data_IF_467330568200
#
_entry.id   IF_467330568200
#
_cell.length_a   1.000
_cell.length_b   1.000
_cell.length_c   1.000
_cell.angle_alpha   90.00
_cell.angle_beta   90.00
_cell.angle_gamma   90.00
#
_symmetry.space_group_name_H-M   'P 1'
#
loop_
_entity.id
_entity.type
_entity.pdbx_description
1 polymer ?
#
# COMPACT_ATOMS: atom_id res chain seq x y z
N UNK A 1 -12.45 -0.46 24.84
CA UNK A 1 -13.01 0.61 24.32
C UNK A 1 -12.55 0.96 22.99
N UNK A 2 -13.45 0.80 22.05
CA UNK A 2 -12.63 1.67 20.40
C UNK A 2 -13.43 2.92 20.62
N UNK A 3 -12.01 4.40 21.16
CA UNK A 3 -12.56 5.43 20.50
C UNK A 3 -12.27 5.94 18.77
N UNK A 4 -13.91 6.44 18.77
CA UNK A 4 -14.39 6.71 17.39
C UNK A 4 -13.28 7.39 17.13
N UNK A 5 -12.27 6.41 15.93
CA UNK A 5 -11.61 7.50 15.41
C UNK A 5 -11.04 8.88 15.20
N UNK A 6 -12.66 9.72 14.79
CA UNK A 6 -12.82 10.70 14.76
C UNK A 6 -13.08 12.05 15.83
N UNK A 7 -13.22 11.39 16.99
CA UNK A 7 -12.87 11.93 18.34
C UNK A 7 -11.90 11.69 19.15
N UNK A 8 -10.93 11.42 18.74
CA UNK A 8 -9.85 11.81 19.68
C UNK A 8 -9.75 13.39 19.97
N UNK A 9 -9.62 13.39 21.53
CA UNK A 9 -9.16 14.94 22.16
C UNK A 9 -7.13 14.62 22.07
N UNK A 10 -7.02 15.25 21.23
CA UNK A 10 -5.36 15.51 20.80
C UNK A 10 -5.05 16.34 21.94
N UNK A 11 -4.30 16.70 22.97
CA UNK A 11 -3.63 16.85 23.94
C UNK A 11 -2.30 17.69 23.45
N UNK A 12 -2.28 17.35 21.64
CA UNK A 12 -0.78 17.48 21.14
C UNK A 12 -0.71 18.54 20.75
N UNK A 13 0.10 19.60 20.22
CA UNK A 13 0.11 20.55 19.35
C UNK A 13 0.87 20.18 17.99
N UNK A 14 0.36 20.86 16.71
CA UNK A 14 0.88 20.14 15.48
C UNK A 14 1.84 20.86 15.26
N UNK A 15 2.77 19.66 14.75
CA UNK A 15 4.42 20.07 14.09
C UNK A 15 4.56 21.60 13.48
N UNK A 16 3.57 21.90 12.49
CA UNK A 16 3.62 22.79 11.66
C UNK A 16 1.69 22.92 11.19
N UNK A 17 2.00 23.82 9.80
CA UNK A 17 0.96 23.53 9.38
C UNK A 17 0.56 23.01 8.31
N UNK A 18 -0.20 21.91 8.41
CA UNK A 18 -0.54 20.77 7.62
C UNK A 18 -0.34 21.51 6.16
N UNK A 19 0.45 20.80 5.18
CA UNK A 19 0.26 20.18 3.46
C UNK A 19 0.20 19.47 2.96
N UNK A 20 -0.47 18.82 2.13
CA UNK A 20 -0.31 17.65 1.19
C UNK A 20 -0.14 17.91 0.11
N UNK A 21 0.59 17.15 -0.74
CA UNK A 21 1.03 17.49 -2.25
C UNK A 21 1.15 16.24 -3.08
N UNK A 22 -0.25 16.17 -3.36
CA UNK A 22 0.05 14.71 -4.80
C UNK A 22 0.81 15.10 -5.99
N UNK A 23 1.18 14.06 -6.12
CA UNK A 23 1.65 13.99 -7.57
C UNK A 23 0.01 13.92 -8.37
N UNK A 24 0.22 14.20 -9.87
CA UNK A 24 -0.82 13.74 -10.56
C UNK A 24 -1.19 12.57 -10.67
N UNK A 25 -0.90 11.37 -10.44
CA UNK A 25 -1.18 9.85 -10.80
C UNK A 25 -1.73 9.83 -8.84
N UNK A 26 -1.79 10.75 -8.15
CA UNK A 26 -2.58 10.28 -6.61
C UNK A 26 -3.50 11.62 -6.53
N UNK A 27 -3.87 12.18 -7.07
CA UNK A 27 -5.04 12.85 -7.28
C UNK A 27 -6.70 12.56 -6.17
N UNK A 28 -6.83 11.41 -7.03
CA UNK A 28 -7.88 10.90 -6.72
C UNK A 28 -7.49 10.24 -5.05
N UNK A 29 -6.71 9.81 -4.61
CA UNK A 29 -6.63 8.86 -3.54
C UNK A 29 -5.99 10.18 -1.94
N UNK A 30 -5.54 11.39 -2.64
CA UNK A 30 -5.10 12.20 -1.86
C UNK A 30 -7.09 13.52 -1.44
N UNK A 31 -7.39 13.13 -2.72
CA UNK A 31 -8.92 14.14 -2.66
C UNK A 31 -9.54 13.37 -1.21
N UNK A 32 -10.02 11.74 -1.38
CA UNK A 32 -9.95 11.05 -0.29
C UNK A 32 -9.64 11.22 0.94
N UNK A 33 -8.35 11.10 0.94
CA UNK A 33 -7.35 11.76 2.20
C UNK A 33 -7.96 13.01 2.95
N UNK A 34 -7.88 13.65 1.97
CA UNK A 34 -8.03 15.34 2.43
C UNK A 34 -9.61 15.45 2.85
N UNK A 35 -10.68 15.21 2.11
CA UNK A 35 -12.02 14.88 2.87
C UNK A 35 -11.68 14.44 4.36
N UNK A 36 -11.31 12.84 4.67
CA UNK A 36 -11.12 12.49 5.85
C UNK A 36 -10.56 13.57 6.86
N UNK A 37 -9.36 14.11 6.84
CA UNK A 37 -8.59 15.31 7.03
C UNK A 37 -9.42 16.04 7.63
N UNK A 38 -10.37 17.08 6.63
CA UNK A 38 -11.43 18.03 6.85
C UNK A 38 -12.22 18.05 7.24
N UNK A 39 -12.99 16.77 7.40
CA UNK A 39 -14.06 16.21 8.19
C UNK A 39 -13.41 16.16 9.96
N UNK A 40 -12.93 15.21 10.42
CA UNK A 40 -11.87 15.23 11.17
C UNK A 40 -11.98 16.49 12.19
N UNK A 41 -10.59 17.54 11.10
CA UNK A 41 -10.18 18.55 11.99
C UNK A 41 -11.31 19.48 12.30
N UNK A 42 -12.73 19.77 11.33
CA UNK A 42 -13.79 20.56 11.55
C UNK A 42 -14.76 20.37 12.76
N UNK A 43 -14.71 18.91 12.90
CA UNK A 43 -15.69 18.09 14.40
C UNK A 43 -15.18 18.03 15.43
N UNK A 44 -13.33 18.52 15.45
CA UNK A 44 -12.89 18.13 16.89
C UNK A 44 -13.13 19.75 17.32
N UNK A 45 -13.89 19.83 18.42
CA UNK A 45 -13.55 21.09 19.79
C UNK A 45 -12.30 20.81 19.94
N UNK A 46 -11.61 21.77 20.15
CA UNK A 46 -10.71 22.08 20.56
C UNK A 46 -10.39 22.96 21.73
N UNK A 47 -9.66 23.12 22.77
CA UNK A 47 -9.93 24.01 24.00
C UNK A 47 -9.06 25.15 23.49
N UNK A 48 -8.19 25.05 22.58
CA UNK A 48 -6.54 25.74 22.25
C UNK A 48 -7.09 25.93 20.78
N UNK A 49 -7.93 25.83 19.94
CA UNK A 49 -8.58 26.16 18.86
C UNK A 49 -8.02 28.31 18.60
N UNK A 50 -8.46 28.99 19.56
CA UNK A 50 -8.00 30.29 19.43
C UNK A 50 -6.43 30.56 19.94
N UNK A 51 -5.51 29.52 20.24
CA UNK A 51 -4.13 29.96 19.79
C UNK A 51 -3.30 29.92 18.83
N UNK A 52 -1.91 30.71 19.03
CA UNK A 52 -1.20 31.21 17.50
C UNK A 52 -0.83 29.68 16.95
N UNK A 53 -0.51 28.33 17.47
CA UNK A 53 -0.32 27.14 17.44
C UNK A 53 -1.09 26.56 16.58
N UNK A 54 -2.92 26.81 16.65
CA UNK A 54 -3.55 26.35 15.81
C UNK A 54 -4.15 27.02 14.71
N UNK A 55 -3.61 28.55 14.20
CA UNK A 55 -3.52 29.14 13.40
C UNK A 55 -3.52 28.17 11.95
N UNK A 56 -4.79 28.34 11.31
CA UNK A 56 -4.91 27.50 9.75
C UNK A 56 -5.26 26.15 10.37
N UNK A 57 -5.16 25.83 10.80
CA UNK A 57 -5.77 24.06 11.60
C UNK A 57 -6.86 23.25 11.01
N UNK A 58 -7.82 24.22 10.99
CA UNK A 58 -9.25 23.73 10.00
C UNK A 58 -8.92 24.98 8.92
N UNK A 59 -9.30 24.43 7.75
CA UNK A 59 -9.20 24.27 6.21
C UNK A 59 -9.80 23.90 5.53
N UNK A 60 -10.23 24.53 4.12
CA UNK A 60 -11.58 23.34 3.91
C UNK A 60 -10.68 22.51 2.78
N UNK A 61 -9.33 22.71 2.78
CA UNK A 61 -8.50 21.88 2.24
C UNK A 61 -6.77 22.15 2.42
N UNK A 62 -6.61 20.94 2.74
CA UNK A 62 -4.80 21.14 2.95
C UNK A 62 -4.25 20.47 1.98
N UNK A 63 -4.95 20.44 0.88
CA UNK A 63 -3.74 20.11 -0.54
C UNK A 63 -2.97 21.49 -1.01
N UNK A 64 -1.94 21.30 -0.99
CA UNK A 64 -1.05 22.06 -1.82
C UNK A 64 -0.85 22.25 -3.48
N UNK A 65 -1.10 23.53 -3.90
CA UNK A 65 -1.25 23.37 -5.21
C UNK A 65 0.14 23.39 -6.05
N UNK A 66 0.68 22.09 -6.33
CA UNK A 66 1.96 21.83 -7.33
C UNK A 66 1.09 22.02 -8.66
N UNK A 67 2.12 22.07 -9.53
CA UNK A 67 2.35 21.51 -10.67
C UNK A 67 3.54 21.13 -11.43
N UNK A 68 3.66 19.99 -12.30
CA UNK A 68 4.70 19.76 -13.23
C UNK A 68 4.45 19.89 -14.69
N UNK A 69 4.98 20.93 -15.16
CA UNK A 69 4.99 21.14 -16.81
C UNK A 69 5.77 20.36 -17.22
N UNK A 70 5.54 19.76 -18.47
CA UNK A 70 6.88 18.92 -19.20
C UNK A 70 7.14 19.78 -20.54
N UNK A 71 8.61 19.97 -20.83
CA UNK A 71 8.78 20.44 -21.87
C UNK A 71 8.43 19.38 -23.03
N UNK A 72 8.62 19.97 -25.20
CA UNK A 72 8.47 18.89 -25.68
C UNK A 72 9.44 18.22 -26.11
N UNK A 73 11.07 17.99 -24.98
CA UNK A 73 11.93 17.18 -24.78
C UNK A 73 11.44 15.53 -23.75
N UNK A 74 10.55 16.50 -22.68
CA UNK A 74 10.52 14.87 -22.17
C UNK A 74 10.80 15.83 -20.34
N UNK A 75 11.88 16.54 -20.41
CA UNK A 75 12.16 16.83 -19.52
C UNK A 75 10.97 17.86 -18.64
N UNK A 76 11.06 18.27 -17.18
CA UNK A 76 10.08 18.64 -16.39
C UNK A 76 10.85 19.56 -15.55
N UNK A 77 9.53 20.67 -15.04
CA UNK A 77 9.72 21.82 -14.32
C UNK A 77 8.35 21.73 -12.93
N UNK A 78 9.00 21.17 -11.93
CA UNK A 78 8.24 21.32 -10.70
C UNK A 78 7.44 22.69 -10.31
N UNK A 79 6.41 23.35 -9.67
CA UNK A 79 6.25 24.45 -9.34
C UNK A 79 5.08 24.62 -7.89
N UNK A 80 5.60 25.18 -7.10
CA UNK A 80 4.48 24.79 -5.99
C UNK A 80 3.76 26.21 -6.33
N UNK A 81 2.69 26.39 -6.34
CA UNK A 81 1.74 27.82 -6.28
C UNK A 81 1.67 28.66 -5.38
N UNK A 82 1.54 28.10 -3.99
CA UNK A 82 1.34 28.70 -2.95
C UNK A 82 2.62 28.87 -1.69
N UNK A 83 2.75 29.67 -0.37
CA UNK A 83 4.13 29.14 0.66
C UNK A 83 3.49 28.24 1.18
N UNK A 84 4.36 27.43 1.17
CA UNK A 84 5.03 26.48 2.48
C UNK A 84 5.71 26.29 3.28
N UNK A 85 6.38 27.60 3.54
CA UNK A 85 7.07 27.85 4.30
C UNK A 85 6.57 27.70 6.02
N UNK A 86 7.45 26.47 6.49
CA UNK A 86 7.25 26.19 7.74
C UNK A 86 5.95 25.18 8.11
N UNK A 87 5.77 24.47 6.99
CA UNK A 87 4.67 23.68 7.11
C UNK A 87 5.33 22.15 6.77
N UNK A 88 4.68 21.21 7.41
CA UNK A 88 4.36 19.84 8.24
C UNK A 88 4.48 19.32 6.60
N UNK A 89 4.90 19.15 5.53
CA UNK A 89 4.23 18.52 4.29
C UNK A 89 4.50 16.97 4.16
N UNK A 90 3.41 16.68 3.52
CA UNK A 90 3.19 15.24 3.01
C UNK A 90 2.97 15.02 1.61
N UNK A 91 4.32 14.32 1.03
CA UNK A 91 4.40 14.39 -1.01
C UNK A 91 3.41 12.76 -1.12
N UNK A 92 2.73 12.83 -1.90
CA UNK A 92 2.03 11.79 -2.33
C UNK A 92 2.64 11.38 -3.75
N UNK A 93 3.19 9.78 -3.74
CA UNK A 93 3.78 9.65 -5.67
C UNK A 93 3.61 8.03 -5.12
N UNK A 94 2.60 7.68 -6.08
CA UNK A 94 2.27 6.18 -6.84
C UNK A 94 2.82 5.83 -7.95
N UNK A 95 4.00 5.53 -7.80
CA UNK A 95 5.32 5.27 -9.28
C UNK A 95 4.49 4.64 -9.86
N UNK A 96 3.92 3.46 -9.56
CA UNK A 96 3.18 2.75 -10.35
C UNK A 96 1.95 2.53 -11.32
N UNK A 97 1.50 4.27 -11.32
CA UNK A 97 0.78 4.94 -12.18
C UNK A 97 1.01 4.89 -13.29
N UNK A 98 0.17 3.80 -14.25
CA UNK A 98 0.58 3.22 -15.85
C UNK A 98 -0.74 4.02 -16.58
N UNK A 99 -1.67 4.99 -15.87
CA UNK A 99 -2.24 5.57 -16.58
C UNK A 99 -2.01 6.89 -17.32
N UNK A 100 -0.69 8.00 -16.45
CA UNK A 100 -0.05 8.60 -16.89
C UNK A 100 0.28 9.03 -17.96
N UNK A 101 0.18 10.28 -18.81
CA UNK A 101 0.76 10.43 -20.26
C UNK A 101 1.01 11.95 -20.59
N UNK A 102 2.43 11.63 -20.88
CA UNK A 102 2.93 13.11 -21.29
C UNK A 102 3.45 13.25 -22.56
N UNK A 103 3.60 14.22 -23.69
CA UNK A 103 4.17 14.37 -24.67
C UNK A 103 5.35 14.46 -25.18
N UNK A 104 6.38 13.67 -25.49
CA UNK A 104 7.39 13.28 -25.59
C UNK A 104 7.87 13.93 -27.30
N UNK A 105 8.59 14.74 -27.68
CA UNK A 105 8.93 14.88 -29.40
C UNK A 105 7.42 14.69 -30.51
N UNK A 106 6.46 15.04 -29.79
CA UNK A 106 5.21 15.15 -30.58
C UNK A 106 4.28 13.64 -30.00
N UNK A 107 5.37 12.85 -29.59
CA UNK A 107 4.34 11.49 -29.24
C UNK A 107 3.87 11.53 -28.30
N UNK A 108 2.83 10.58 -27.73
CA UNK A 108 2.22 10.27 -26.54
C UNK A 108 3.13 9.31 -25.41
N UNK A 109 3.87 9.26 -24.53
CA UNK A 109 4.29 8.18 -23.90
C UNK A 109 4.02 8.17 -22.62
N UNK A 110 3.75 6.73 -21.90
CA UNK A 110 3.34 6.49 -20.30
C UNK A 110 4.13 7.02 -20.23
N UNK A 111 4.38 7.83 -18.79
CA UNK A 111 5.13 7.90 -17.41
C UNK A 111 5.52 6.37 -16.72
N UNK A 112 6.60 6.51 -16.57
CA UNK A 112 7.49 4.88 -16.08
C UNK A 112 7.97 5.26 -14.95
N UNK A 113 7.99 4.32 -14.06
CA UNK A 113 8.38 4.69 -12.58
C UNK A 113 9.53 5.30 -12.30
N UNK A 114 10.35 6.00 -13.08
CA UNK A 114 11.65 7.14 -13.06
C UNK A 114 10.76 8.14 -13.64
N UNK A 115 9.98 8.43 -14.16
CA UNK A 115 9.36 9.64 -14.68
C UNK A 115 7.96 9.79 -13.18
N UNK A 116 7.63 9.41 -12.72
CA UNK A 116 7.57 9.72 -11.44
C UNK A 116 8.36 9.88 -10.22
N UNK A 117 9.38 9.04 -10.30
CA UNK A 117 10.30 9.31 -9.21
C UNK A 117 10.93 10.65 -9.27
N UNK A 118 11.21 11.02 -10.81
CA UNK A 118 11.99 12.28 -10.60
C UNK A 118 11.15 13.72 -10.44
N UNK A 119 10.19 12.98 -10.80
CA UNK A 119 8.72 14.40 -10.54
C UNK A 119 8.68 14.70 -9.06
N UNK A 120 8.66 13.62 -8.30
CA UNK A 120 9.10 13.35 -6.89
C UNK A 120 10.54 14.08 -6.57
N UNK A 121 10.99 14.44 -7.05
CA UNK A 121 12.32 14.67 -6.82
C UNK A 121 12.43 16.33 -7.14
N UNK A 122 11.55 16.59 -8.37
CA UNK A 122 11.07 18.18 -8.72
C UNK A 122 10.63 18.68 -7.75
N UNK A 123 9.47 17.84 -7.07
CA UNK A 123 8.65 18.98 -6.22
C UNK A 123 9.30 18.95 -4.70
N UNK A 124 10.37 18.11 -4.29
CA UNK A 124 11.10 18.07 -3.16
C UNK A 124 12.15 19.27 -3.69
N UNK A 125 12.42 19.43 -4.48
CA UNK A 125 14.02 20.44 -5.40
C UNK A 125 13.00 21.90 -4.89
N UNK A 126 11.58 21.87 -5.59
CA UNK A 126 10.81 22.90 -5.44
C UNK A 126 10.49 23.18 -4.04
N UNK A 127 10.40 22.36 -2.90
CA UNK A 127 10.05 23.12 -1.84
C UNK A 127 11.53 23.96 -1.10
N UNK A 128 12.47 23.35 -1.74
CA UNK A 128 13.67 24.40 -1.08
C UNK A 128 13.96 24.65 -0.31
N UNK A 129 14.40 23.46 0.92
CA UNK A 129 14.34 23.50 2.42
C UNK A 129 13.53 24.96 3.16
N UNK A 130 12.33 25.02 2.55
CA UNK A 130 11.52 25.94 3.08
C UNK A 130 10.07 25.48 4.29
N UNK A 131 10.14 24.17 4.08
CA UNK A 131 9.22 23.48 4.88
C UNK A 131 10.06 23.34 6.10
N UNK A 132 9.14 22.91 7.05
CA UNK A 132 9.56 22.43 8.23
C UNK A 132 9.63 21.31 8.30
N UNK A 133 8.93 19.93 7.71
CA UNK A 133 9.21 18.72 7.44
C UNK A 133 8.74 18.43 6.79
N UNK A 134 9.74 17.41 5.93
CA UNK A 134 8.85 16.55 4.75
C UNK A 134 8.27 15.09 4.75
N UNK A 135 7.55 14.30 4.66
CA UNK A 135 7.03 13.55 4.53
C UNK A 135 6.67 12.58 2.89
N UNK A 136 7.65 11.56 2.53
CA UNK A 136 6.94 11.35 1.55
C UNK A 136 5.82 10.15 1.87
N UNK A 137 5.16 10.07 1.47
CA UNK A 137 4.16 9.07 1.23
C UNK A 137 4.08 7.89 -0.20
N UNK A 138 4.92 7.13 -0.22
CA UNK A 138 5.52 6.70 -2.04
C UNK A 138 4.66 5.24 -1.70
N UNK A 139 3.13 4.97 -1.87
CA UNK A 139 2.93 3.70 -1.45
C UNK A 139 3.39 2.03 -1.92
N UNK A 140 3.36 1.92 -2.73
CA UNK A 140 4.79 1.33 -3.54
C UNK A 140 5.91 1.72 -3.48
N UNK A 141 7.20 1.26 -3.54
CA UNK A 141 8.61 1.63 -2.88
C UNK A 141 8.58 1.70 -3.90
N UNK A 142 9.75 2.96 -4.60
CA UNK A 142 10.34 2.67 -5.92
C UNK A 142 11.59 1.61 -6.03
N UNK A 143 12.12 1.19 -6.45
CA UNK A 143 12.64 -0.28 -7.21
C UNK A 143 12.73 -0.87 -5.88
N UNK A 144 11.40 -1.34 -5.03
CA UNK A 144 11.57 -2.01 -4.06
C UNK A 144 12.21 -3.69 -4.12
N UNK A 145 11.61 -4.52 -5.31
CA UNK A 145 11.95 -5.28 -5.85
C UNK A 145 13.57 -5.83 -5.98
N UNK A 146 13.99 -4.89 -6.32
CA UNK A 146 15.91 -4.41 -6.49
C UNK A 146 16.59 -3.86 -4.87
N UNK A 147 16.17 -4.27 -4.04
CA UNK A 147 16.50 -4.42 -2.77
C UNK A 147 17.81 -4.62 -2.06
N UNK A 148 18.14 -6.05 -2.46
CA UNK A 148 19.12 -6.49 -2.50
C UNK A 148 20.33 -6.83 -3.82
N UNK A 149 21.58 -7.15 -3.44
CA UNK A 149 22.41 -7.65 -4.41
C UNK A 149 22.29 -9.31 -4.53
N UNK A 150 21.88 -10.31 -5.56
CA UNK A 150 22.31 -11.28 -5.70
C UNK A 150 23.54 -11.91 -6.84
N UNK A 151 24.10 -11.05 -7.06
CA UNK A 151 25.42 -10.81 -8.38
C UNK A 151 25.39 -9.07 -8.43
N UNK A 152 26.26 -9.19 -9.35
CA UNK A 152 26.90 -8.32 -10.32
C UNK A 152 25.52 -7.01 -10.90
N UNK A 153 24.42 -6.76 -9.61
CA UNK A 153 23.15 -5.31 -9.94
C UNK A 153 22.98 -4.44 -9.50
N UNK A 154 21.77 -3.58 -9.67
CA UNK A 154 22.01 -2.48 -9.18
C UNK A 154 21.25 -2.41 -7.93
N UNK A 155 21.20 -1.16 -6.86
CA UNK A 155 21.21 -1.42 -5.78
C UNK A 155 19.91 -0.47 -5.41
N UNK A 156 19.00 -0.35 -6.45
CA UNK A 156 18.33 1.21 -6.41
C UNK A 156 16.95 1.51 -5.52
N UNK A 157 16.82 0.73 -4.94
CA UNK A 157 16.18 1.32 -3.51
C UNK A 157 16.35 1.84 -2.99
N UNK A 158 18.26 1.13 -2.36
CA UNK A 158 18.94 1.64 -1.53
C UNK A 158 18.84 3.13 -1.93
N UNK A 159 19.57 3.02 -2.71
CA UNK A 159 20.23 4.48 -3.29
C UNK A 159 19.38 5.62 -3.53
N UNK A 160 17.75 5.77 -3.91
CA UNK A 160 16.57 5.91 -4.03
C UNK A 160 16.37 6.46 -2.49
N UNK A 161 16.32 5.56 -2.01
CA UNK A 161 16.03 5.80 -0.13
C UNK A 161 17.55 7.37 0.04
N UNK A 162 18.29 6.78 0.15
CA UNK A 162 19.43 7.99 0.19
C UNK A 162 19.22 9.10 -0.07
N UNK A 163 18.66 9.52 -1.55
CA UNK A 163 18.87 10.29 -2.22
C UNK A 163 17.89 11.03 -2.13
N UNK A 164 16.64 10.63 -1.53
CA UNK A 164 15.68 11.18 -1.10
C UNK A 164 15.75 11.73 0.51
N UNK A 165 16.49 11.35 1.34
CA UNK A 165 16.92 11.88 2.61
C UNK A 165 17.77 12.94 2.46
N UNK A 166 19.20 12.41 1.48
CA UNK A 166 20.05 13.79 1.08
C UNK A 166 19.09 14.84 0.45
N UNK A 167 18.49 14.76 0.10
CA UNK A 167 17.20 16.09 -0.71
C UNK A 167 16.38 16.61 0.50
N UNK A 168 16.39 15.95 1.84
CA UNK A 168 15.87 16.32 2.77
C UNK A 168 14.27 16.27 3.58
N UNK A 169 14.36 14.80 2.26
CA UNK A 169 13.11 14.18 3.44
C UNK A 169 13.52 13.66 4.83
N UNK A 170 12.68 14.11 5.29
CA UNK A 170 12.79 13.17 7.30
C UNK A 170 12.10 12.18 7.33
N UNK A 171 11.13 11.61 6.61
CA UNK A 171 10.29 10.64 6.67
C UNK A 171 9.84 9.88 5.60
N UNK A 172 9.93 8.47 5.24
CA UNK A 172 9.53 7.93 4.23
C UNK A 172 8.22 6.88 4.50
N UNK A 173 7.57 6.87 4.18
CA UNK A 173 5.62 6.20 4.17
C UNK A 173 5.47 4.82 3.14
N UNK A 174 5.78 3.37 3.40
CA UNK A 174 5.28 2.92 2.32
C UNK A 174 4.49 1.51 2.54
N UNK A 175 3.93 1.09 1.70
CA UNK A 175 3.10 -0.15 2.02
C UNK A 175 3.17 -0.92 1.68
N UNK A 176 3.65 -3.10 2.62
CA UNK A 176 3.96 -3.82 2.39
C UNK A 176 5.30 -3.52 1.88
N UNK A 177 6.02 -3.29 2.01
CA UNK A 177 7.62 -3.18 1.49
C UNK A 177 8.28 -4.45 0.94
N UNK A 178 8.36 -4.77 0.00
CA UNK A 178 9.01 -6.15 -0.47
C UNK A 178 9.92 -6.63 0.56
N UNK A 179 10.81 -6.11 0.98
CA UNK A 179 11.77 -6.44 1.84
C UNK A 179 11.98 -5.00 2.86
N UNK A 180 11.51 -5.23 4.04
CA UNK A 180 11.60 -4.36 5.22
C UNK A 180 12.77 -3.67 5.44
N UNK A 181 13.48 -4.67 5.37
CA UNK A 181 14.88 -4.50 5.81
C UNK A 181 15.65 -3.01 5.07
N UNK A 182 15.08 -3.09 3.56
CA UNK A 182 16.07 -1.93 2.85
C UNK A 182 15.93 -0.44 3.87
N UNK A 183 15.20 -0.46 4.66
CA UNK A 183 15.14 0.84 5.81
C UNK A 183 16.25 0.71 6.49
N UNK A 184 17.78 -0.23 6.86
CA UNK A 184 18.40 -0.40 7.03
C UNK A 184 19.82 0.80 6.00
N UNK A 185 18.99 0.88 4.90
CA UNK A 185 20.05 2.23 3.79
C UNK A 185 19.94 3.11 4.56
N UNK A 186 19.35 3.83 5.68
CA UNK A 186 19.03 5.04 6.00
C UNK A 186 18.72 4.99 7.48
N UNK A 187 19.50 4.22 8.66
CA UNK A 187 19.05 4.10 9.66
C UNK A 187 19.25 5.08 10.19
N UNK A 188 19.28 6.31 9.73
CA UNK A 188 18.55 7.39 11.30
C UNK A 188 17.46 7.96 10.82
N UNK A 189 17.09 7.93 9.60
CA UNK A 189 15.50 8.39 8.74
C UNK A 189 14.80 7.67 9.37
N UNK A 190 13.31 8.34 9.59
CA UNK A 190 11.98 7.17 9.36
C UNK A 190 11.69 6.84 8.16
N UNK A 191 11.46 5.62 8.70
CA UNK A 191 11.55 4.64 7.01
C UNK A 191 9.80 3.91 7.89
N UNK A 192 8.90 4.21 7.58
CA UNK A 192 7.39 3.24 7.85
C UNK A 192 6.87 2.44 6.83
N UNK A 193 6.71 0.92 7.56
CA UNK A 193 6.12 -0.14 5.99
C UNK A 193 5.03 -0.27 6.96
N UNK A 194 3.69 -0.12 6.31
CA UNK A 194 2.95 -0.06 6.74
C UNK A 194 1.71 -1.11 5.96
N UNK A 195 1.63 -2.53 7.05
CA UNK A 195 0.51 -3.89 6.67
C UNK A 195 -0.99 -3.68 6.45
N UNK A 196 -1.67 -4.09 5.07
CA UNK A 196 -3.09 -3.61 5.35
C UNK A 196 -3.90 -4.51 5.07
N UNK A 197 -3.62 -5.63 6.46
CA UNK A 197 -4.14 -6.95 6.77
C UNK A 197 -5.57 -6.37 7.61
N UNK A 198 -5.83 -5.26 8.66
CA UNK A 198 -7.05 -4.95 8.60
C UNK A 198 -7.69 -4.72 7.09
N UNK A 199 -7.42 -3.76 6.34
CA UNK A 199 -8.42 -3.79 5.41
C UNK A 199 -8.68 -5.33 4.33
N UNK A 200 -7.37 -5.93 4.56
CA UNK A 200 -7.86 -7.10 3.74
C UNK A 200 -8.92 -8.22 4.52
N UNK A 201 -9.18 -7.60 5.68
CA UNK A 201 -9.81 -8.67 6.70
C UNK A 201 -11.13 -7.56 6.77
N UNK A 202 -11.10 -6.33 6.49
CA UNK A 202 -12.68 -5.37 6.58
C UNK A 202 -13.28 -5.65 5.14
N UNK A 203 -12.59 -5.98 4.07
CA UNK A 203 -12.55 -6.41 2.99
C UNK A 203 -13.27 -7.23 2.74
N UNK A 204 -12.77 -8.72 3.45
CA UNK A 204 -12.97 -10.17 2.81
C UNK A 204 -14.58 -9.89 3.88
N UNK A 205 -14.58 -9.91 4.79
CA UNK A 205 -15.81 -9.63 5.82
C UNK A 205 -17.04 -8.86 5.12
N UNK A 206 -16.59 -7.38 4.66
CA UNK A 206 -17.61 -6.95 3.91
C UNK A 206 -18.15 -7.59 2.65
N UNK A 207 -17.56 -8.68 2.60
CA UNK A 207 -17.75 -9.02 0.85
C UNK A 207 -18.47 -10.39 0.96
N UNK A 208 -18.14 -10.85 2.01
CA UNK A 208 -18.47 -12.58 2.06
C UNK A 208 -18.54 -13.02 3.62
N UNK A 209 -19.99 -13.23 3.43
CA UNK A 209 -20.70 -13.59 4.21
C UNK A 209 -20.36 -15.40 4.62
N UNK A 210 -20.78 -15.93 5.39
CA UNK A 210 -20.49 -17.10 6.01
C UNK A 210 -19.15 -17.48 6.31
N UNK A 211 -18.59 -16.97 6.59
CA UNK A 211 -17.25 -17.36 6.59
C UNK A 211 -16.63 -18.45 8.40
N UNK A 212 -15.94 -18.80 8.31
CA UNK A 212 -15.20 -19.66 10.04
C UNK A 212 -14.38 -18.97 10.05
N UNK A 213 -13.97 -18.44 10.47
CA UNK A 213 -12.72 -17.69 10.71
C UNK A 213 -11.77 -18.49 12.35
N UNK A 214 -11.68 -19.91 11.96
CA UNK A 214 -10.80 -20.84 12.72
C UNK A 214 -9.77 -21.73 12.03
N UNK A 215 -9.12 -22.15 12.42
CA UNK A 215 -8.31 -23.20 11.86
C UNK A 215 -8.57 -24.19 11.51
N UNK A 216 -10.03 -25.19 11.60
CA UNK A 216 -10.36 -25.91 11.21
C UNK A 216 -11.03 -25.57 10.15
N UNK A 217 -11.78 -24.48 9.98
CA UNK A 217 -12.03 -24.25 8.47
C UNK A 217 -11.60 -23.05 7.34
N UNK A 218 -10.61 -22.34 8.35
CA UNK A 218 -9.60 -21.33 6.99
C UNK A 218 -7.99 -21.27 7.52
N UNK A 219 -7.37 -21.35 6.37
CA UNK A 219 -6.03 -21.64 6.29
C UNK A 219 -5.13 -20.29 5.54
N UNK A 220 -4.12 -19.83 5.74
CA UNK A 220 -3.48 -18.96 5.00
C UNK A 220 -2.60 -19.60 4.63
N UNK A 221 -2.34 -19.05 3.05
CA UNK A 221 -1.21 -19.55 2.01
C UNK A 221 -0.41 -18.41 1.78
N UNK A 222 0.97 -18.53 1.73
CA UNK A 222 2.04 -18.06 1.27
C UNK A 222 2.05 -18.72 0.14
N UNK A 223 2.16 -18.06 -0.81
CA UNK A 223 2.89 -18.41 -2.40
C UNK A 223 4.28 -18.69 -2.87
N UNK A 224 4.77 -18.38 -1.83
CA UNK A 224 6.68 -18.79 -1.88
C UNK A 224 6.89 -17.79 -0.50
N UNK A 225 8.63 -17.99 -0.91
CA UNK A 225 9.06 -17.59 0.92
C UNK A 225 8.96 -16.29 1.04
N UNK A 226 9.07 -15.60 0.06
CA UNK A 226 9.14 -14.10 0.08
C UNK A 226 8.06 -13.93 1.03
N UNK A 227 6.83 -14.24 0.55
CA UNK A 227 5.14 -13.83 1.29
C UNK A 227 5.35 -13.76 2.58
N UNK A 228 6.29 -15.02 3.35
CA UNK A 228 5.88 -16.41 4.48
C UNK A 228 5.68 -15.15 5.59
N UNK A 229 6.77 -13.70 6.07
CA UNK A 229 6.30 -13.42 6.95
C UNK A 229 4.89 -12.85 7.11
N UNK A 230 4.16 -12.02 5.56
CA UNK A 230 2.76 -11.79 5.99
C UNK A 230 1.91 -12.93 6.18
N UNK A 231 2.32 -13.64 6.00
CA UNK A 231 1.43 -15.17 5.71
C UNK A 231 1.50 -15.34 7.61
N UNK A 232 2.33 -15.81 7.89
CA UNK A 232 2.85 -15.79 9.53
C UNK A 232 1.79 -14.71 10.12
N UNK A 233 2.25 -13.58 9.74
CA UNK A 233 1.58 -12.24 10.77
C UNK A 233 -0.05 -12.59 10.89
N UNK A 234 -0.49 -12.92 9.36
CA UNK A 234 -2.23 -12.81 9.21
C UNK A 234 -2.68 -14.20 10.08
N UNK A 235 -2.01 -15.38 9.99
CA UNK A 235 -2.12 -16.51 10.68
C UNK A 235 -2.43 -16.39 12.10
N UNK A 236 -1.17 -15.69 12.78
CA UNK A 236 -1.32 -15.52 13.92
C UNK A 236 -2.44 -14.53 14.94
N UNK A 237 -2.46 -13.87 14.18
CA UNK A 237 -3.47 -12.44 14.47
C UNK A 237 -4.96 -13.28 14.64
N UNK A 238 -5.19 -14.08 13.34
CA UNK A 238 -6.44 -14.52 13.54
C UNK A 238 -6.76 -15.92 13.79
N UNK A 239 -5.43 -16.79 14.65
CA UNK A 239 -5.30 -17.98 15.05
C UNK A 239 -5.65 -19.04 14.22
N UNK A 240 -5.14 -19.22 12.79
CA UNK A 240 -5.19 -19.74 11.95
C UNK A 240 -4.03 -20.59 11.45
N UNK A 241 -4.56 -21.72 10.85
CA UNK A 241 -2.99 -22.64 9.99
C UNK A 241 -2.22 -21.86 8.88
N UNK A 242 -1.41 -22.01 8.92
CA UNK A 242 -0.07 -21.46 7.84
C UNK A 242 0.32 -22.80 6.88
N UNK A 243 0.17 -22.35 5.81
CA UNK A 243 0.93 -23.17 4.77
C UNK A 243 1.68 -22.21 3.71
N UNK A 244 2.58 -22.95 2.99
CA UNK A 244 3.52 -22.58 1.89
C UNK A 244 3.25 -22.85 0.57
N UNK A 245 3.71 -22.57 -0.92
CA UNK A 245 4.65 -23.37 -1.89
C UNK A 245 5.83 -22.93 -1.84
N UNK A 246 6.28 -24.37 -2.14
CA UNK A 246 8.18 -24.11 -2.05
C UNK A 246 8.34 -24.40 -3.48
N UNK A 247 8.87 -23.45 -4.46
CA UNK A 247 9.22 -23.25 -5.61
C UNK A 247 10.50 -24.40 -5.94
N UNK A 248 10.71 -25.42 -6.04
CA UNK A 248 12.10 -25.96 -6.14
C UNK A 248 12.21 -25.36 -7.69
N UNK A 249 13.80 -25.03 -7.78
CA UNK A 249 14.14 -24.49 -9.03
C UNK A 249 15.38 -25.35 -9.33
N UNK A 250 15.87 -25.46 -10.58
CA UNK A 250 16.53 -25.94 -10.85
C UNK A 250 18.01 -25.01 -11.15
N UNK A 251 19.11 -24.78 -10.40
CA UNK A 251 19.93 -24.12 -10.90
C UNK A 251 20.87 -24.36 -11.51
N UNK A 252 20.76 -25.84 -11.99
CA UNK A 252 21.80 -25.89 -13.03
C UNK A 252 21.65 -25.12 -14.45
N UNK A 253 20.03 -24.40 -14.83
CA UNK A 253 20.10 -24.26 -16.30
C UNK A 253 19.31 -22.83 -15.86
N UNK A 254 19.95 -21.97 -16.84
CA UNK A 254 19.27 -20.52 -17.09
C UNK A 254 18.35 -20.42 -18.32
N UNK A 255 17.01 -20.41 -18.57
CA UNK A 255 16.50 -20.00 -19.19
C UNK A 255 15.66 -18.93 -19.45
N UNK A 256 15.36 -17.70 -20.57
CA UNK A 256 14.91 -16.03 -20.40
C UNK A 256 15.73 -15.52 -19.24
N UNK A 257 16.76 -16.34 -18.51
CA UNK A 257 17.53 -15.30 -17.27
C UNK A 257 16.53 -15.60 -16.02
N UNK A 258 15.90 -16.84 -16.09
CA UNK A 258 15.06 -17.44 -14.85
C UNK A 258 15.97 -19.11 -14.35
N UNK A 259 16.09 -19.29 -13.39
CA UNK A 259 15.88 -20.80 -13.05
C UNK A 259 14.81 -21.36 -13.48
N UNK A 260 14.40 -22.38 -14.26
CA UNK A 260 13.24 -23.22 -14.58
C UNK A 260 13.10 -23.79 -13.14
N UNK A 261 11.38 -24.31 -12.63
CA UNK A 261 10.92 -25.08 -11.70
C UNK A 261 10.56 -26.24 -11.83
N UNK A 262 11.20 -26.91 -11.04
CA UNK A 262 11.10 -28.17 -11.16
C UNK A 262 9.72 -28.87 -10.31
N UNK A 263 9.46 -28.34 -9.31
CA UNK A 263 8.59 -28.94 -8.48
C UNK A 263 7.97 -27.61 -7.80
N UNK A 264 6.35 -27.82 -7.45
CA UNK A 264 5.96 -27.08 -6.55
C UNK A 264 5.14 -27.90 -5.21
N UNK A 265 6.02 -28.21 -4.06
CA UNK A 265 5.70 -28.66 -2.87
C UNK A 265 4.86 -28.02 -2.11
N UNK A 266 3.96 -28.31 -1.52
CA UNK A 266 2.65 -27.62 -0.51
C UNK A 266 3.21 -27.83 0.74
N UNK A 267 3.35 -26.92 1.77
CA UNK A 267 4.40 -27.20 2.71
C UNK A 267 3.10 -26.72 4.13
N UNK A 268 2.21 -27.85 4.98
CA UNK A 268 0.88 -27.24 5.56
C UNK A 268 0.42 -28.26 5.86
N UNK A 269 -0.91 -28.01 6.69
CA UNK A 269 -2.02 -29.06 7.35
C UNK A 269 -3.09 -29.12 5.71
N UNK A 270 -3.70 -30.09 6.03
CA UNK A 270 -4.55 -30.72 4.63
C UNK A 270 -5.67 -28.50 4.15
N UNK A 271 -5.87 -28.69 3.22
CA UNK A 271 -6.67 -27.46 2.67
C UNK A 271 -7.83 -28.06 2.37
N UNK A 272 -8.16 -29.26 2.47
CA UNK A 272 -9.51 -30.00 1.88
C UNK A 272 -10.70 -29.23 2.64
N UNK A 273 -11.44 -29.14 1.90
CA UNK A 273 -13.11 -28.37 2.43
C UNK A 273 -12.57 -26.94 3.56
N UNK A 274 -11.50 -26.44 3.43
CA UNK A 274 -11.03 -25.09 3.68
C UNK A 274 -11.11 -24.05 2.88
N UNK A 275 -11.59 -22.79 3.59
CA UNK A 275 -11.03 -21.36 3.29
C UNK A 275 -10.11 -21.14 3.15
N UNK A 276 -9.25 -20.38 1.99
CA UNK A 276 -8.08 -20.54 1.65
C UNK A 276 -7.81 -18.69 1.36
N UNK A 277 -6.99 -18.60 2.81
CA UNK A 277 -6.07 -17.14 1.80
C UNK A 277 -5.09 -17.31 1.20
N UNK A 278 -4.81 -16.72 0.26
CA UNK A 278 -3.34 -16.56 -0.29
C UNK A 278 -3.19 -15.10 -0.40
N UNK A 279 -1.96 -14.60 0.71
CA UNK A 279 -1.18 -13.32 0.68
C UNK A 279 -0.10 -13.39 0.23
N UNK A 280 -0.22 -11.97 -0.78
CA UNK A 280 1.27 -12.12 -0.91
C UNK A 280 1.14 -9.87 -1.14
N UNK A 281 2.54 -8.91 -1.63
CA UNK A 281 2.78 -7.90 -1.41
C UNK A 281 1.66 -7.51 -2.86
N UNK A 282 2.24 -8.37 -3.78
CA UNK A 282 1.87 -7.97 -5.10
C UNK A 282 1.37 -8.90 -6.41
N UNK A 283 0.62 -8.54 -7.18
CA UNK A 283 -0.01 -9.30 -8.33
C UNK A 283 0.76 -8.31 -9.26
N UNK A 284 1.42 -9.14 -9.89
CA UNK A 284 2.63 -9.09 -11.31
C UNK A 284 1.72 -9.37 -12.56
N UNK A 285 2.21 -10.06 -13.23
CA UNK A 285 1.01 -10.92 -13.67
C UNK A 285 -0.10 -11.45 -13.69
N UNK A 286 -0.26 -12.32 -12.35
CA UNK A 286 -1.26 -13.34 -11.88
C UNK A 286 -0.77 -14.62 -11.76
N UNK A 287 0.25 -15.05 -13.00
CA UNK A 287 0.75 -16.54 -13.03
C UNK A 287 1.02 -17.05 -12.08
N UNK A 288 1.77 -16.65 -11.07
CA UNK A 288 1.93 -17.50 -9.79
C UNK A 288 1.12 -17.56 -8.87
N UNK A 289 0.31 -16.70 -8.58
CA UNK A 289 -1.31 -16.86 -8.01
C UNK A 289 -1.70 -17.96 -8.30
N UNK A 290 -2.25 -18.01 -9.52
CA UNK A 290 -3.56 -18.58 -10.16
C UNK A 290 -2.80 -19.84 -10.57
N UNK A 291 -1.52 -20.10 -10.44
CA UNK A 291 -1.20 -21.61 -10.40
C UNK A 291 -1.35 -21.91 -8.42
N UNK A 292 -0.85 -21.42 -7.56
CA UNK A 292 -1.11 -21.41 -6.84
C UNK A 292 -2.80 -22.06 -5.96
N UNK A 293 -3.54 -20.94 -6.52
CA UNK A 293 -5.14 -20.93 -6.77
C UNK A 293 -5.14 -22.70 -7.45
N UNK A 294 -5.01 -23.01 -8.47
CA UNK A 294 -5.61 -24.38 -8.84
C UNK A 294 -4.99 -25.51 -8.47
N UNK A 295 -3.93 -25.31 -7.98
CA UNK A 295 -2.75 -26.31 -7.00
C UNK A 295 -3.99 -26.67 -5.87
N UNK A 296 -4.14 -25.22 -5.26
CA UNK A 296 -5.24 -25.15 -4.16
C UNK A 296 -6.40 -26.27 -4.41
N UNK A 297 -6.99 -25.75 -5.74
CA UNK A 297 -8.18 -26.25 -6.04
C UNK A 297 -8.15 -27.56 -5.55
N UNK A 298 -7.31 -28.44 -6.91
CA UNK A 298 -6.66 -29.60 -7.08
C UNK A 298 -6.48 -30.62 -5.22
N UNK A 299 -6.14 -29.87 -4.41
CA UNK A 299 -6.04 -30.35 -2.93
C UNK A 299 -7.99 -29.62 -2.47
N UNK A 300 -8.80 -29.85 -3.33
CA UNK A 300 -9.79 -29.53 -2.76
C UNK A 300 -10.14 -28.37 -1.89
N UNK A 301 -9.48 -27.11 -2.17
CA UNK A 301 -9.87 -26.08 -0.74
C UNK A 301 -11.32 -25.31 -1.63
N UNK A 302 -12.08 -24.90 -0.41
CA UNK A 302 -13.40 -24.89 -0.63
C UNK A 302 -13.64 -23.47 -1.53
N UNK A 303 -13.28 -22.53 -0.59
CA UNK A 303 -12.73 -20.73 -1.46
C UNK A 303 -11.45 -20.69 -1.33
N UNK A 304 -11.00 -19.83 -2.50
CA UNK A 304 -9.78 -19.40 -2.51
C UNK A 304 -10.10 -17.41 -2.22
N UNK A 305 -9.60 -17.24 -1.57
CA UNK A 305 -9.41 -15.17 -1.67
C UNK A 305 -7.81 -14.68 -1.58
N UNK A 306 -7.68 -14.19 -2.88
CA UNK A 306 -6.34 -13.99 -3.29
C UNK A 306 -6.05 -12.19 -2.59
N UNK A 307 -5.23 -12.01 -1.67
CA UNK A 307 -4.84 -10.83 -0.78
C UNK A 307 -3.54 -10.48 -1.35
N UNK A 308 -3.29 -9.06 -1.88
CA UNK A 308 -2.35 -8.62 -2.61
C UNK A 308 -2.18 -7.15 -2.19
N UNK A 309 -1.23 -6.68 -1.97
CA UNK A 309 -0.63 -5.11 -1.63
C UNK A 309 -1.33 -4.10 -2.73
N UNK A 310 -0.32 -4.60 -3.56
CA UNK A 310 0.06 -4.30 -4.88
C UNK A 310 -0.91 -5.00 -6.00
N UNK A 311 -2.34 -4.76 -6.76
CA UNK A 311 -2.73 -5.37 -7.98
C UNK A 311 -1.96 -4.76 -9.08
N UNK A 312 -1.19 -5.30 -9.69
CA UNK A 312 -0.30 -4.81 -10.85
C UNK A 312 -0.66 -5.31 -12.11
N UNK A 313 -1.38 -6.74 -12.06
CA UNK A 313 -2.16 -7.40 -13.77
C UNK A 313 -1.67 -6.92 -15.34
N UNK A 314 -0.12 -6.94 -14.71
CA UNK A 314 0.74 -6.53 -15.72
C UNK A 314 0.02 -7.11 -17.22
N UNK A 315 -0.04 -8.59 -17.22
CA UNK A 315 -0.70 -9.26 -17.90
C UNK A 315 -2.68 -9.28 -18.46
N UNK A 316 -2.89 -8.16 -18.05
CA UNK A 316 -4.35 -8.02 -18.04
C UNK A 316 -5.33 -9.08 -17.40
N UNK A 317 -6.15 -9.07 -17.16
CA UNK A 317 -7.18 -9.84 -16.15
C UNK A 317 -8.04 -10.85 -16.50
N UNK A 318 -7.12 -11.30 -18.15
CA UNK A 318 -8.42 -12.79 -18.72
C UNK A 318 -8.40 -13.51 -18.04
N UNK A 319 -7.00 -14.29 -17.38
CA UNK A 319 -6.89 -15.16 -16.49
C UNK A 319 -7.64 -14.92 -15.67
N UNK A 320 -7.87 -14.05 -15.11
CA UNK A 320 -8.55 -14.19 -13.32
C UNK A 320 -10.09 -13.70 -13.71
N UNK A 321 -10.48 -13.46 -14.86
CA UNK A 321 -12.06 -13.77 -15.12
C UNK A 321 -12.38 -15.04 -15.57
N UNK A 322 -11.57 -15.98 -16.29
CA UNK A 322 -11.71 -17.02 -16.45
C UNK A 322 -11.57 -18.39 -14.97
N UNK A 323 -10.35 -17.54 -14.07
CA UNK A 323 -10.36 -18.63 -12.54
C UNK A 323 -11.57 -18.20 -11.95
N UNK A 324 -12.19 -16.72 -11.97
CA UNK A 324 -14.04 -16.94 -11.24
C UNK A 324 -14.43 -17.34 -11.80
N UNK A 325 -14.68 -17.73 -13.50
CA UNK A 325 -15.82 -18.27 -14.02
C UNK A 325 -15.90 -19.88 -13.53
N UNK A 326 -14.78 -20.20 -13.50
CA UNK A 326 -14.72 -21.77 -13.44
C UNK A 326 -14.54 -21.94 -11.71
N UNK A 327 -14.71 -20.99 -11.28
CA UNK A 327 -14.80 -21.69 -9.46
C UNK A 327 -13.58 -21.58 -8.82
N UNK A 328 -12.52 -21.22 -9.47
CA UNK A 328 -10.62 -21.34 -9.03
C UNK A 328 -10.74 -20.54 -8.10
N UNK A 329 -11.28 -19.28 -8.02
CA UNK A 329 -10.90 -18.63 -7.34
C UNK A 329 -12.56 -17.48 -6.84
N UNK A 330 -12.39 -17.27 -5.93
CA UNK A 330 -13.83 -16.93 -5.01
C UNK A 330 -13.64 -14.84 -5.28
N UNK A 331 -12.49 -14.37 -4.73
CA UNK A 331 -12.17 -13.12 -4.77
C UNK A 331 -10.81 -12.92 -4.56
N UNK A 332 -10.70 -11.91 -5.00
CA UNK A 332 -9.18 -10.79 -5.44
C UNK A 332 -9.24 -9.63 -4.65
N UNK A 333 -8.27 -9.31 -4.17
CA UNK A 333 -8.13 -8.36 -2.52
C UNK A 333 -7.25 -7.49 -2.90
N UNK A 334 -7.41 -6.23 -3.34
CA UNK A 334 -6.15 -5.83 -3.76
C UNK A 334 -6.34 -4.12 -2.94
N UNK A 335 -5.40 -2.94 -2.32
CA UNK A 335 -5.39 -1.87 -1.60
C UNK A 335 -5.29 -0.81 -2.90
N UNK A 336 -5.94 0.27 -2.83
CA UNK A 336 -5.86 1.45 -3.76
C UNK A 336 -4.77 2.79 -3.33
N UNK A 337 -3.50 1.61 -3.21
CA UNK A 337 -2.19 2.34 -2.79
C UNK A 337 -1.36 2.38 -4.04
N UNK A 338 -2.02 2.25 -4.96
CA UNK A 338 -1.73 2.25 -6.36
C UNK A 338 -2.83 2.41 -7.39
N UNK A 339 -2.84 2.89 -8.24
CA UNK A 339 -3.56 3.06 -9.55
C UNK A 339 -4.45 1.84 -10.32
N UNK A 340 -5.59 1.71 -9.83
CA UNK A 340 -6.59 0.81 -10.37
C UNK A 340 -7.79 1.19 -11.13
N UNK A 341 -7.59 0.30 -12.29
CA UNK A 341 -8.05 0.89 -13.86
C UNK A 341 -9.68 0.71 -13.71
N UNK A 342 -10.15 1.31 -14.05
CA UNK A 342 -12.06 1.41 -14.16
C UNK A 342 -12.43 -0.41 -14.57
N UNK A 343 -11.86 -0.70 -15.42
CA UNK A 343 -12.02 -2.23 -15.65
C UNK A 343 -11.91 -2.95 -14.69
N UNK A 344 -11.06 -2.80 -14.12
CA UNK A 344 -10.79 -3.66 -12.67
C UNK A 344 -11.85 -3.43 -11.27
N UNK A 345 -12.45 -2.69 -11.89
CA UNK A 345 -13.28 -2.41 -10.65
C UNK A 345 -14.53 -2.36 -10.98
N UNK A 346 -14.68 -2.73 -11.91
CA UNK A 346 -16.08 -3.80 -12.69
C UNK A 346 -16.25 -5.12 -12.40
N UNK A 347 -15.31 -5.58 -11.66
CA UNK A 347 -15.16 -7.09 -11.70
C UNK A 347 -15.96 -7.67 -10.38
N UNK A 348 -16.63 -8.44 -10.80
CA UNK A 348 -17.47 -8.99 -9.48
C UNK A 348 -16.62 -9.53 -8.51
N UNK A 349 -15.81 -10.05 -8.95
CA UNK A 349 -14.91 -11.10 -8.03
C UNK A 349 -14.08 -10.19 -7.38
N UNK A 350 -13.52 -8.67 -7.85
CA UNK A 350 -12.35 -7.59 -7.44
C UNK A 350 -12.69 -7.29 -6.24
N UNK A 351 -12.66 -6.85 -4.99
CA UNK A 351 -12.72 -6.10 -3.96
C UNK A 351 -11.49 -4.79 -3.70
N UNK A 352 -12.07 -3.57 -3.64
CA UNK A 352 -10.79 -2.54 -3.58
C UNK A 352 -11.48 -2.04 -2.10
N UNK A 353 -9.50 -2.70 -1.34
CA UNK A 353 -9.66 -2.36 0.16
C UNK A 353 -8.79 -1.15 0.04
N UNK A 354 -9.74 -0.01 0.55
CA UNK A 354 -9.19 1.50 0.60
C UNK A 354 -8.20 1.95 2.11
N UNK A 355 -7.45 2.33 1.76
CA UNK A 355 -6.04 2.59 2.76
C UNK A 355 -6.40 4.15 2.65
N UNK A 356 -7.38 5.14 1.81
CA UNK A 356 -7.35 6.53 2.26
C UNK A 356 -7.47 7.11 3.71
N UNK A 357 -8.59 6.52 4.36
CA UNK A 357 -8.90 6.56 5.46
C UNK A 357 -7.88 6.67 6.85
N UNK A 358 -7.10 5.48 6.44
CA UNK A 358 -5.73 5.23 7.44
C UNK A 358 -4.68 6.18 6.89
N UNK A 359 -4.26 6.45 5.30
CA UNK A 359 -3.37 7.26 4.99
C UNK A 359 -3.88 8.75 5.66
N UNK A 360 -4.98 9.32 6.35
CA UNK A 360 -5.24 10.59 6.43
C UNK A 360 -4.72 10.25 7.66
N UNK A 361 -5.47 9.29 8.63
CA UNK A 361 -5.00 9.05 10.06
C UNK A 361 -3.55 8.92 10.85
N UNK A 362 -2.71 8.24 9.48
CA UNK A 362 -1.31 8.42 9.23
C UNK A 362 -0.76 10.16 9.59
N UNK A 363 -0.91 10.95 8.33
CA UNK A 363 -0.91 11.86 8.40
C UNK A 363 -0.97 12.84 9.51
N UNK A 364 -2.29 13.07 9.86
CA UNK A 364 -2.50 13.58 11.24
C UNK A 364 -2.20 13.01 12.50
N UNK A 365 -1.72 12.00 12.62
CA UNK A 365 -1.42 11.16 14.03
C UNK A 365 0.61 12.18 14.03
N UNK A 366 0.45 11.88 12.75
CA UNK A 366 2.62 12.28 12.74
C UNK A 366 2.28 13.51 13.02
N UNK A 367 1.27 14.35 12.33
CA UNK A 367 1.77 16.05 12.38
C UNK A 367 1.18 16.37 13.30
N UNK A 368 0.70 15.73 14.43
CA UNK A 368 0.80 15.67 15.54
C UNK A 368 1.91 15.68 16.86
N UNK A 369 3.12 14.37 15.46
CA UNK A 369 4.02 13.93 16.59
C UNK A 369 3.59 13.23 17.70
N UNK A 370 2.54 12.50 17.27
CA UNK A 370 2.06 11.47 18.06
C UNK A 370 2.11 9.66 17.46
N UNK A 371 2.50 8.89 18.56
CA UNK A 371 2.98 7.53 18.08
C UNK A 371 1.98 6.94 17.08
N UNK A 372 2.03 6.24 16.46
CA UNK A 372 1.58 5.34 15.26
C UNK A 372 1.75 4.21 15.46
N UNK A 373 2.63 3.65 16.37
CA UNK A 373 2.82 2.61 16.70
C UNK A 373 1.36 1.80 17.30
N UNK A 374 0.57 2.22 17.41
CA UNK A 374 -0.54 1.21 17.46
C UNK A 374 -1.67 1.27 16.24
N UNK A 375 -0.90 1.72 15.17
CA UNK A 375 -1.60 2.01 13.77
C UNK A 375 -0.80 0.73 13.39
N UNK A 376 0.66 0.51 13.22
CA UNK A 376 1.57 -0.02 12.81
C UNK A 376 1.38 -1.88 13.24
N UNK A 377 1.05 -1.75 14.45
CA UNK A 377 0.19 -2.78 15.16
C UNK A 377 -1.32 -3.23 14.93
N UNK A 378 -1.94 -3.22 14.10
CA UNK A 378 -3.46 -3.77 13.81
C UNK A 378 -4.71 -5.17 14.51
N UNK A 379 -3.47 -5.46 15.20
CA UNK A 379 -3.91 -6.67 15.91
C UNK A 379 -5.38 -6.53 16.69
N UNK A 380 -4.97 -5.49 17.79
CA UNK A 380 -6.87 -5.20 18.72
C UNK A 380 -7.81 -4.81 17.57
N UNK A 381 -7.72 -4.01 15.99
CA UNK A 381 -8.63 -3.68 15.60
C UNK A 381 -8.99 -5.25 14.52
N UNK A 382 -7.85 -5.94 14.20
CA UNK A 382 -8.92 -6.97 13.86
C UNK A 382 -9.52 -7.96 14.37
N UNK A 383 -8.98 -8.24 16.01
CA UNK A 383 -9.47 -8.70 16.89
C UNK A 383 -11.12 -8.18 16.74
N UNK A 384 -11.47 -6.87 17.16
CA UNK A 384 -12.50 -6.48 16.91
C UNK A 384 -13.84 -6.81 16.17
N UNK A 385 -13.01 -6.37 15.29
CA UNK A 385 -13.17 -6.90 13.68
C UNK A 385 -13.84 -7.82 13.52
N UNK A 386 -13.30 -8.95 14.05
CA UNK A 386 -13.78 -10.34 13.93
C UNK A 386 -14.80 -10.97 14.64
N UNK A 387 -14.50 -10.31 16.17
CA UNK A 387 -15.84 -10.40 17.13
C UNK A 387 -16.84 -9.65 16.42
N UNK A 388 -16.83 -8.34 15.84
CA UNK A 388 -18.16 -7.94 15.22
C UNK A 388 -18.70 -8.73 14.40
N UNK A 389 -18.11 -9.50 13.25
CA UNK A 389 -18.37 -10.09 12.65
C UNK A 389 -19.17 -11.49 13.05
N UNK A 390 -18.66 -12.15 13.52
CA UNK A 390 -18.87 -13.25 14.47
C UNK A 390 -20.50 -13.04 15.21
N UNK A 391 -20.56 -11.86 15.95
CA UNK A 391 -21.76 -11.46 16.64
C UNK A 391 -22.81 -10.76 15.07
N UNK A 392 -22.76 -11.10 13.99
CA UNK A 392 -23.46 -10.31 13.44
C UNK A 392 -23.91 -8.69 13.22
N UNK A 393 -22.79 -8.09 13.88
CA UNK A 393 -22.88 -6.60 13.64
C UNK A 393 -22.22 -5.70 12.76
N UNK A 394 -21.74 -6.49 11.89
CA UNK A 394 -21.27 -5.78 10.56
C UNK A 394 -22.04 -4.89 10.04
N UNK A 395 -21.63 -3.48 9.97
CA UNK A 395 -22.22 -2.76 9.00
C UNK A 395 -22.78 -3.16 7.15
#
# INVERSE_FOLDING_TARGET
MAVHEGKRKLDSIPVGKLGVIPLEGCRDLAGKVDKFLVDWRTERENEHKNSLAFAGYQRDSYMIKASIARFGTGEAKGTINESIRGMDLFLLCDICNHSMTYKMCGRENHMSPDDHYQDLKRIIAAVGGKARRITVIMPFLYEGRQHKRSSRESLDCAIALQELVSMGVDNIITFDAHDARVQNSIPLHGFETIQPAYQFMKGLLNNVNDLQIDSEHMMVISPDEGGMKRAIYLANVLGLDMGMFYKRRDYTQVVDGKNPIVAHEFLGSSVEGKDVLVIDDMISSGESVLDVARELKARKAKRIFIMATFGLFTNGLEEFDEAYNNGTITRVLTTNCIYQSPELLEREYYVSCDMSKYIAFIIDTLNHDSSISDLLNPNNRIQALVNRYRNGEME
#
